data_IF_302139529045
#
_entry.id   IF_302139529045
#
_cell.length_a   1.000
_cell.length_b   1.000
_cell.length_c   1.000
_cell.angle_alpha   90.00
_cell.angle_beta   90.00
_cell.angle_gamma   90.00
#
_symmetry.space_group_name_H-M   'P 1'
#
loop_
_entity.id
_entity.type
_entity.pdbx_description
1 polymer ?
#
# COMPACT_ATOMS: atom_id res chain seq x y z
N UNK A 1 -8.48 -11.72 -21.79
CA UNK A 1 -6.58 -11.19 -21.58
C UNK A 1 -6.27 -11.64 -20.58
N UNK A 2 -5.40 -12.37 -20.18
CA UNK A 2 -4.84 -13.44 -19.27
C UNK A 2 -4.05 -11.49 -18.41
N UNK A 3 -3.98 -12.20 -16.73
CA UNK A 3 -3.42 -11.54 -15.52
C UNK A 3 -2.25 -11.72 -15.70
N UNK A 4 -1.28 -12.48 -16.91
CA UNK A 4 -0.22 -13.01 -16.82
C UNK A 4 0.72 -11.40 -17.28
N UNK A 5 0.16 -10.05 -18.07
CA UNK A 5 0.72 -9.41 -18.98
C UNK A 5 0.88 -8.03 -18.06
N UNK A 6 0.25 -8.56 -17.07
CA UNK A 6 0.45 -7.28 -15.66
C UNK A 6 0.88 -7.68 -14.48
N UNK A 7 1.30 -8.15 -14.63
CA UNK A 7 2.33 -8.53 -13.00
C UNK A 7 3.56 -8.21 -13.14
N UNK A 8 4.07 -7.59 -12.18
CA UNK A 8 4.88 -6.70 -11.72
C UNK A 8 6.02 -7.58 -10.40
N UNK A 9 6.83 -7.87 -11.18
CA UNK A 9 8.11 -8.09 -10.18
C UNK A 9 8.74 -6.81 -8.65
N UNK A 10 7.69 -6.84 -7.72
CA UNK A 10 7.74 -5.40 -7.25
C UNK A 10 9.05 -5.20 -6.23
N UNK A 11 9.99 -6.10 -6.31
CA UNK A 11 11.13 -6.16 -5.20
C UNK A 11 11.66 -5.80 -6.50
N UNK A 12 11.93 -6.52 -7.86
CA UNK A 12 12.58 -6.05 -8.86
C UNK A 12 12.15 -4.63 -9.29
N UNK A 13 11.54 -3.79 -9.16
CA UNK A 13 11.07 -2.37 -9.30
C UNK A 13 12.24 -1.88 -8.73
N UNK A 14 12.56 -2.20 -6.74
CA UNK A 14 13.42 -1.14 -6.31
C UNK A 14 14.87 -1.32 -6.70
N UNK A 15 14.89 -2.44 -7.26
CA UNK A 15 16.53 -2.97 -7.64
C UNK A 15 16.72 -2.43 -9.07
N UNK A 16 15.70 -1.81 -9.81
CA UNK A 16 15.72 -1.44 -11.06
C UNK A 16 16.18 0.58 -10.91
N UNK A 17 15.31 0.57 -9.72
CA UNK A 17 16.12 1.58 -9.18
C UNK A 17 16.49 2.17 -8.06
N UNK A 18 18.06 1.19 -8.03
CA UNK A 18 18.91 1.48 -7.37
C UNK A 18 19.25 0.91 -5.81
N UNK A 19 18.30 0.35 -5.47
CA UNK A 19 17.81 0.04 -4.55
C UNK A 19 17.76 -1.43 -4.11
N UNK A 20 19.34 -1.66 -3.32
CA UNK A 20 19.32 -3.20 -2.41
C UNK A 20 18.11 -3.85 -1.71
N UNK A 21 17.22 -4.62 -2.92
CA UNK A 21 16.71 -5.83 -2.63
C UNK A 21 16.56 -6.56 -2.44
N UNK A 22 16.24 -7.41 -1.23
CA UNK A 22 16.26 -9.33 -1.50
C UNK A 22 15.67 -10.07 -2.37
N UNK A 23 15.31 -10.91 -3.23
CA UNK A 23 14.46 -11.64 -3.87
C UNK A 23 13.49 -12.43 -3.13
N UNK A 24 14.28 -12.64 -2.06
CA UNK A 24 13.65 -13.52 -1.14
C UNK A 24 14.57 -13.50 0.50
N UNK A 25 13.58 -14.29 1.41
CA UNK A 25 14.13 -13.73 3.07
C UNK A 25 15.58 -14.54 3.02
N UNK A 26 15.65 -16.05 2.16
CA UNK A 26 16.70 -16.61 2.54
C UNK A 26 18.28 -16.02 1.66
N UNK A 27 17.76 -15.53 0.53
CA UNK A 27 18.33 -14.82 -0.04
C UNK A 27 18.89 -13.28 0.58
N UNK A 28 19.23 -13.41 1.55
CA UNK A 28 19.53 -11.71 2.44
C UNK A 28 20.50 -11.48 2.04
N UNK A 29 20.50 -10.25 0.99
CA UNK A 29 21.68 -9.48 0.61
C UNK A 29 22.39 -8.39 2.08
N UNK A 30 23.90 -8.85 1.45
CA UNK A 30 24.55 -8.16 2.66
C UNK A 30 24.12 -6.36 2.43
N UNK A 31 23.54 -5.90 3.95
CA UNK A 31 22.92 -4.23 3.69
C UNK A 31 21.70 -4.05 3.22
N UNK A 32 20.22 -5.01 2.71
CA UNK A 32 19.53 -4.64 2.29
C UNK A 32 19.51 -3.09 2.92
N UNK A 33 18.86 -2.29 1.59
CA UNK A 33 18.19 -0.61 2.09
C UNK A 33 16.46 -0.59 2.10
N UNK A 34 16.14 -2.18 1.30
CA UNK A 34 14.95 -2.39 1.33
C UNK A 34 14.27 -3.63 1.49
N UNK A 35 13.28 -4.18 2.31
CA UNK A 35 12.36 -5.69 1.94
C UNK A 35 11.56 -5.31 1.43
N UNK A 36 10.53 -6.33 0.99
CA UNK A 36 8.99 -6.33 0.57
C UNK A 36 8.23 -7.74 0.65
N UNK A 37 7.23 -7.40 1.13
CA UNK A 37 6.75 -8.79 0.89
C UNK A 37 5.69 -8.68 0.34
N UNK A 38 4.72 -9.45 -0.41
CA UNK A 38 3.18 -9.49 -1.75
C UNK A 38 2.37 -10.48 -0.52
N UNK A 39 1.29 -10.22 -0.27
CA UNK A 39 0.28 -10.49 0.55
C UNK A 39 -1.13 -10.61 -0.96
N UNK A 40 -1.47 -11.74 -1.56
CA UNK A 40 -2.44 -12.32 -2.50
C UNK A 40 -2.14 -11.38 -3.51
N UNK A 41 -1.23 -10.95 -3.84
CA UNK A 41 -0.55 -9.96 -4.99
C UNK A 41 -1.39 -8.85 -5.23
N UNK A 42 -2.39 -8.30 -4.65
CA UNK A 42 -3.26 -7.37 -4.26
C UNK A 42 -2.55 -6.05 -3.49
N UNK A 43 -1.41 -6.44 -2.55
CA UNK A 43 -0.77 -5.66 -1.48
C UNK A 43 0.48 -5.86 -1.41
N UNK A 44 1.39 -4.84 -1.69
CA UNK A 44 2.55 -5.00 -0.62
C UNK A 44 3.05 -3.97 0.64
N UNK A 45 3.80 -4.61 1.41
CA UNK A 45 4.28 -4.23 1.94
C UNK A 45 6.29 -3.56 2.12
N UNK A 46 6.22 -2.75 2.46
CA UNK A 46 8.25 -2.08 1.98
C UNK A 46 8.60 -1.95 3.55
N UNK A 47 9.66 -2.35 3.72
CA UNK A 47 10.29 -2.21 4.92
C UNK A 47 11.90 -1.31 4.97
N UNK A 48 11.24 0.05 5.10
CA UNK A 48 12.75 0.84 4.93
C UNK A 48 14.01 0.54 5.72
N UNK A 49 14.96 -0.19 4.77
CA UNK A 49 16.08 -0.26 5.76
C UNK A 49 16.22 -1.27 6.72
N UNK A 50 15.68 -2.35 6.34
CA UNK A 50 15.15 -3.96 7.42
C UNK A 50 16.81 -4.13 8.13
N UNK A 51 16.93 -3.99 9.22
CA UNK A 51 17.58 -4.63 10.06
C UNK A 51 18.66 -3.55 10.76
N UNK A 52 18.27 -2.30 10.89
CA UNK A 52 18.32 -1.31 11.77
C UNK A 52 17.15 -1.05 12.43
N UNK A 53 17.87 -0.89 14.06
CA UNK A 53 17.62 -0.98 15.16
C UNK A 53 16.43 0.39 15.07
N UNK A 54 14.96 0.01 15.60
CA UNK A 54 14.34 1.54 15.24
C UNK A 54 13.07 0.76 16.25
N UNK A 55 12.35 1.39 17.08
CA UNK A 55 11.15 1.41 17.66
C UNK A 55 9.94 1.69 17.11
N UNK A 56 9.68 2.67 15.98
CA UNK A 56 8.49 2.71 15.23
C UNK A 56 9.04 2.70 13.74
N UNK A 57 7.83 3.01 13.11
CA UNK A 57 7.88 2.83 11.64
C UNK A 57 8.54 4.51 11.11
N UNK A 58 8.84 4.68 9.72
CA UNK A 58 9.48 5.47 9.33
C UNK A 58 8.00 6.88 8.75
N UNK A 59 7.53 7.95 9.28
CA UNK A 59 6.65 8.77 8.81
C UNK A 59 6.88 8.81 7.13
N UNK A 60 5.82 8.60 6.23
CA UNK A 60 6.30 8.97 4.91
C UNK A 60 6.68 10.40 4.45
N UNK A 61 6.76 11.11 5.16
CA UNK A 61 7.67 12.86 5.23
C UNK A 61 9.21 12.24 5.49
N UNK A 62 9.61 11.17 5.85
CA UNK A 62 10.92 10.50 6.41
C UNK A 62 11.24 9.68 4.69
N UNK A 63 9.94 8.71 4.73
CA UNK A 63 10.47 8.02 3.45
C UNK A 63 10.56 8.53 2.13
N UNK A 64 10.17 9.80 1.80
CA UNK A 64 10.35 10.62 0.48
C UNK A 64 11.66 11.54 0.36
N UNK A 65 12.33 11.22 1.64
CA UNK A 65 13.67 11.38 1.55
C UNK A 65 14.37 10.71 0.47
N UNK A 66 15.54 11.84 -0.35
CA UNK A 66 16.41 10.93 -1.23
C UNK A 66 17.45 9.51 -0.48
N UNK A 67 17.64 9.72 0.68
CA UNK A 67 19.01 8.72 1.29
C UNK A 67 18.11 7.92 2.27
N UNK A 68 16.17 7.63 2.04
CA UNK A 68 15.18 6.64 3.46
C UNK A 68 15.74 5.60 2.55
N UNK A 69 16.02 5.20 1.08
CA UNK A 69 16.13 3.82 0.48
C UNK A 69 17.32 4.12 -0.31
N UNK A 70 18.37 5.05 -0.08
CA UNK A 70 19.20 5.15 -0.82
C UNK A 70 19.16 5.43 -2.20
N UNK A 71 18.39 5.79 -2.81
CA UNK A 71 18.02 5.83 -4.57
C UNK A 71 18.46 7.24 -4.92
N UNK A 72 18.90 8.67 -3.85
CA UNK A 72 18.76 9.72 -4.05
C UNK A 72 17.73 10.04 -4.68
N UNK A 73 16.86 9.66 -4.97
CA UNK A 73 15.43 10.59 -4.98
C UNK A 73 14.28 9.94 -4.32
N UNK A 74 13.09 10.93 -4.24
CA UNK A 74 11.65 10.52 -3.42
C UNK A 74 10.88 9.10 -4.23
N UNK A 75 11.19 7.98 -3.84
CA UNK A 75 10.83 6.68 -4.17
C UNK A 75 9.23 6.16 -4.04
N UNK A 76 8.72 7.14 -2.86
CA UNK A 76 7.81 7.02 -2.35
C UNK A 76 6.65 7.78 -3.46
N UNK A 77 6.68 8.49 -4.25
CA UNK A 77 6.47 9.63 -4.80
C UNK A 77 6.79 9.00 -6.71
N UNK A 78 8.27 8.24 -6.38
CA UNK A 78 8.10 7.22 -7.67
C UNK A 78 7.13 5.83 -7.70
N UNK A 79 6.61 5.34 -6.67
CA UNK A 79 5.85 4.14 -6.47
C UNK A 79 4.26 4.53 -6.31
N UNK A 80 3.94 5.85 -6.44
CA UNK A 80 2.52 6.96 -6.73
C UNK A 80 2.58 6.71 -7.95
N UNK A 81 3.01 6.76 -8.79
CA UNK A 81 3.14 7.20 -10.36
C UNK A 81 3.25 6.23 -11.03
N UNK A 82 3.45 4.55 -10.67
CA UNK A 82 3.80 3.58 -11.10
C UNK A 82 2.05 3.42 -11.72
N UNK A 83 1.95 3.11 -12.85
CA UNK A 83 0.44 2.30 -13.38
C UNK A 83 -0.16 1.12 -12.64
N UNK A 84 0.48 0.28 -12.19
CA UNK A 84 0.53 -1.07 -11.11
C UNK A 84 -0.22 -0.75 -9.96
N UNK A 85 0.19 0.68 -9.16
CA UNK A 85 0.16 0.98 -7.71
C UNK A 85 -1.11 2.04 -8.46
N UNK A 86 -2.22 1.94 -7.03
CA UNK A 86 -3.26 2.59 -6.62
C UNK A 86 -3.03 3.71 -5.95
N UNK A 87 -2.56 3.25 -4.75
CA UNK A 87 -2.01 4.35 -3.52
C UNK A 87 -0.73 3.80 -2.78
N UNK A 88 -0.44 4.75 -2.02
CA UNK A 88 0.61 4.30 -1.57
C UNK A 88 0.28 4.89 -0.33
N UNK A 89 0.59 4.29 1.08
CA UNK A 89 0.23 4.53 1.93
C UNK A 89 1.42 4.39 3.59
N UNK A 90 1.39 5.05 4.33
CA UNK A 90 2.13 5.14 5.29
C UNK A 90 1.97 6.02 6.57
N UNK A 91 2.36 6.01 7.61
CA UNK A 91 2.09 7.11 9.08
C UNK A 91 2.81 8.31 8.57
N UNK A 92 1.38 8.80 8.73
CA UNK A 92 1.53 10.61 8.52
C UNK A 92 2.93 11.39 9.68
N UNK A 93 2.97 10.64 10.93
CA UNK A 93 3.69 11.18 11.97
C UNK A 93 3.63 12.15 12.52
N UNK A 94 1.79 12.61 12.55
CA UNK A 94 1.16 13.08 13.14
C UNK A 94 -0.57 11.97 13.89
N UNK A 95 0.02 11.60 14.06
CA UNK A 95 -1.49 10.19 14.79
C UNK A 95 -2.14 10.09 13.45
N UNK A 96 -1.89 9.43 12.44
CA UNK A 96 -3.07 8.47 11.54
C UNK A 96 -1.50 8.31 9.88
N UNK A 97 -2.45 8.53 8.97
CA UNK A 97 -1.73 7.96 7.61
C UNK A 97 -2.19 8.94 6.66
N UNK A 98 -1.03 8.98 5.82
CA UNK A 98 -0.66 9.75 4.81
C UNK A 98 -1.26 9.05 3.56
N UNK A 99 -1.53 9.51 2.46
CA UNK A 99 -1.61 8.43 1.32
C UNK A 99 -1.48 8.92 -0.07
N UNK A 100 -0.38 8.67 -0.69
CA UNK A 100 -0.38 9.26 -2.09
C UNK A 100 -0.35 8.16 -2.85
N UNK A 101 -1.11 9.18 -3.98
CA UNK A 101 -1.38 8.15 -5.05
C UNK A 101 -0.94 9.11 -6.31
N UNK A 102 -1.47 8.66 -8.30
CA UNK A 102 -1.31 9.82 -9.34
C UNK A 102 -1.95 11.01 -9.15
N UNK A 103 -3.23 10.69 -8.42
CA UNK A 103 -3.94 11.55 -8.68
C UNK A 103 -4.38 12.57 -7.32
N UNK A 104 -2.93 12.17 -6.55
CA UNK A 104 -2.84 13.40 -5.18
C UNK A 104 -2.42 12.29 -3.78
N UNK A 105 -2.44 13.57 -3.13
CA UNK A 105 -2.27 12.84 -1.74
C UNK A 105 -3.88 13.26 -0.62
N UNK A 106 -3.69 12.54 0.54
CA UNK A 106 -5.08 12.57 1.05
C UNK A 106 -4.38 12.14 2.92
N UNK A 107 -4.96 12.29 4.20
CA UNK A 107 -4.29 11.96 5.06
C UNK A 107 -6.12 10.88 5.84
N UNK A 108 -5.69 9.89 6.28
CA UNK A 108 -6.61 9.42 7.36
C UNK A 108 -6.36 9.11 8.39
N UNK A 109 -7.36 9.43 9.57
CA UNK A 109 -7.14 9.85 11.10
C UNK A 109 -8.05 9.31 12.05
N UNK A 110 -7.97 8.80 12.63
CA UNK A 110 -9.39 9.14 14.34
C UNK A 110 -8.92 9.33 14.42
N UNK A 111 -10.78 10.07 15.19
CA UNK A 111 -10.61 11.24 16.25
C UNK A 111 -11.91 10.49 16.97
N UNK A 112 -11.75 9.80 18.06
CA UNK A 112 -12.96 9.65 18.84
C UNK A 112 -13.29 7.87 17.75
N UNK A 113 -14.30 8.08 18.13
CA UNK A 113 -14.84 6.38 17.22
C UNK A 113 -15.10 6.88 15.77
N UNK A 114 -14.96 7.87 15.24
CA UNK A 114 -14.40 8.68 14.22
C UNK A 114 -14.01 8.52 13.17
N UNK A 115 -13.76 7.59 11.63
CA UNK A 115 -12.52 7.43 10.74
C UNK A 115 -12.86 8.81 9.97
N UNK A 116 -11.76 9.43 9.84
CA UNK A 116 -11.68 10.81 8.62
C UNK A 116 -10.97 10.51 7.52
N UNK A 117 -11.43 10.89 6.35
CA UNK A 117 -10.53 10.88 5.27
C UNK A 117 -10.57 12.20 4.61
N UNK A 118 -9.30 12.62 4.51
CA UNK A 118 -8.76 13.97 3.98
C UNK A 118 -8.42 14.49 2.75
N UNK A 119 -8.91 14.58 2.01
CA UNK A 119 -8.20 15.04 0.65
C UNK A 119 -6.92 16.45 1.04
N UNK A 120 -6.18 16.54 0.29
CA UNK A 120 -4.85 17.52 0.18
C UNK A 120 -4.88 17.92 -0.84
N UNK A 121 -4.47 17.20 -2.04
CA UNK A 121 -4.35 17.83 -3.52
C UNK A 121 -5.28 15.94 -4.37
N UNK A 122 -5.86 16.22 -5.00
CA UNK A 122 -6.69 15.30 -6.07
C UNK A 122 -7.81 14.66 -4.52
N UNK A 123 -7.75 13.06 -5.36
CA UNK A 123 -8.52 12.30 -4.35
C UNK A 123 -7.86 10.53 -4.17
N UNK A 124 -7.02 10.52 -3.67
CA UNK A 124 -6.34 9.19 -3.81
C UNK A 124 -7.82 7.89 -3.88
N UNK A 125 -8.36 8.22 -2.90
CA UNK A 125 -9.56 6.63 -2.78
C UNK A 125 -11.32 7.28 -3.60
N UNK A 126 -10.99 8.73 -4.56
CA UNK A 126 -11.96 9.11 -5.39
C UNK A 126 -13.54 8.73 -4.71
N UNK A 127 -13.59 9.64 -3.39
CA UNK A 127 -14.35 9.64 -2.25
C UNK A 127 -15.14 10.92 -2.73
N UNK A 128 -14.32 11.73 -3.04
CA UNK A 128 -15.08 13.36 -3.67
C UNK A 128 -15.32 14.72 -2.32
N UNK A 129 -14.77 13.83 -1.47
CA UNK A 129 -14.78 14.62 -0.79
C UNK A 129 -14.19 14.36 1.15
N UNK A 130 -13.96 15.44 1.63
CA UNK A 130 -13.65 14.88 3.05
C UNK A 130 -14.90 14.28 4.04
N UNK A 131 -14.73 12.83 3.71
CA UNK A 131 -15.71 11.80 4.81
C UNK A 131 -15.02 11.84 6.49
N UNK A 132 -16.22 11.79 6.90
CA UNK A 132 -16.21 12.06 8.69
C UNK A 132 -17.20 10.97 8.85
N UNK A 133 -17.16 9.78 9.72
CA UNK A 133 -17.90 8.58 9.32
C UNK A 133 -17.50 7.52 10.45
N UNK A 134 -18.41 6.82 11.35
CA UNK A 134 -17.82 5.74 12.09
C UNK A 134 -17.08 4.39 11.24
N UNK A 135 -17.18 3.35 12.02
CA UNK A 135 -16.64 2.27 10.70
C UNK A 135 -17.53 1.68 10.25
N UNK A 136 -18.89 1.12 10.51
CA UNK A 136 -20.14 1.16 10.12
C UNK A 136 -20.39 1.79 8.95
N UNK A 137 -20.60 3.45 9.70
CA UNK A 137 -21.05 3.82 8.36
C UNK A 137 -19.81 3.74 7.19
N UNK A 138 -18.70 3.84 7.50
CA UNK A 138 -17.94 4.01 6.35
C UNK A 138 -18.17 2.07 5.34
N UNK A 139 -18.22 1.30 5.86
CA UNK A 139 -18.95 0.01 5.01
C UNK A 139 -19.86 0.10 4.53
N UNK A 140 -21.12 0.89 5.51
CA UNK A 140 -22.18 1.34 4.61
C UNK A 140 -22.65 2.30 3.53
N UNK A 141 -21.91 3.26 3.59
CA UNK A 141 -20.89 4.39 2.49
C UNK A 141 -20.58 4.23 1.60
N UNK A 142 -19.85 3.00 2.05
CA UNK A 142 -18.37 2.85 1.25
C UNK A 142 -18.93 1.46 0.40
N UNK A 143 -19.83 0.84 0.43
CA UNK A 143 -19.86 -0.36 -0.63
C UNK A 143 -19.95 0.25 -1.89
N UNK A 144 -20.13 1.29 -2.80
CA UNK A 144 -20.12 1.64 -3.91
C UNK A 144 -18.83 2.31 -4.32
N UNK A 145 -18.10 3.11 -3.40
CA UNK A 145 -16.85 3.35 -3.62
C UNK A 145 -15.88 2.47 -4.25
N UNK A 146 -15.13 3.11 -5.12
CA UNK A 146 -14.00 2.66 -5.97
C UNK A 146 -13.07 1.25 -4.88
N UNK A 147 -13.13 1.71 -3.34
CA UNK A 147 -12.38 1.33 -2.55
C UNK A 147 -13.06 1.32 -1.55
N UNK A 148 -13.94 0.41 -1.34
CA UNK A 148 -14.86 0.01 0.04
C UNK A 148 -14.02 0.28 0.88
N UNK A 149 -13.93 0.85 2.48
CA UNK A 149 -14.11 0.69 3.55
C UNK A 149 -12.42 0.73 3.71
N UNK A 150 -11.53 1.09 2.87
CA UNK A 150 -10.18 1.28 2.83
C UNK A 150 -9.72 2.58 4.00
N UNK A 151 -10.24 2.83 4.22
CA UNK A 151 -10.00 4.17 5.59
C UNK A 151 -9.96 3.34 6.40
N UNK A 152 -10.45 2.53 6.85
CA UNK A 152 -10.70 2.11 8.36
C UNK A 152 -9.63 0.66 7.86
N UNK A 153 -9.68 -0.30 6.87
CA UNK A 153 -8.64 -1.34 6.64
C UNK A 153 -7.01 -0.60 7.41
N UNK A 154 -7.03 0.09 5.96
CA UNK A 154 -5.50 0.99 6.29
C UNK A 154 -5.60 1.31 7.82
N UNK A 155 -5.99 1.59 8.62
CA UNK A 155 -5.79 2.38 9.99
C UNK A 155 -5.54 1.21 10.74
N UNK A 156 -6.76 -0.08 10.55
CA UNK A 156 -6.26 -1.01 10.96
C UNK A 156 -5.60 -1.80 11.28
N UNK A 157 -4.61 -2.31 9.84
CA UNK A 157 -3.63 -3.10 9.40
C UNK A 157 -2.37 -2.00 10.08
N UNK A 158 -2.47 -0.57 10.07
CA UNK A 158 -1.09 0.16 10.88
C UNK A 158 -1.05 0.04 12.36
N UNK A 159 -1.88 -0.67 13.00
CA UNK A 159 -2.22 -1.25 14.04
C UNK A 159 -1.31 -2.41 14.92
N UNK A 160 -0.93 -3.05 13.75
CA UNK A 160 0.01 -4.15 13.42
C UNK A 160 1.33 -4.09 13.39
N UNK A 161 1.35 -4.56 14.47
CA UNK A 161 3.36 -3.98 14.58
C UNK A 161 4.15 -4.52 13.62
N UNK A 162 4.42 -5.19 13.06
CA UNK A 162 4.48 -6.26 11.86
C UNK A 162 4.51 -5.56 10.29
N UNK A 163 3.13 -4.53 10.44
CA UNK A 163 3.39 -4.28 9.02
C UNK A 163 4.52 -3.05 8.61
N UNK A 164 4.56 -3.20 7.04
CA UNK A 164 5.34 -2.42 6.72
C UNK A 164 5.76 -0.75 7.16
N UNK A 165 6.43 0.15 6.72
CA UNK A 165 6.72 1.42 6.77
C UNK A 165 5.71 1.95 5.80
N UNK A 166 5.53 1.28 4.58
CA UNK A 166 4.46 1.85 3.59
C UNK A 166 3.68 0.75 3.27
N UNK A 167 2.45 0.51 2.51
CA UNK A 167 1.48 -0.08 2.65
C UNK A 167 1.08 -0.01 1.01
N UNK A 168 1.68 -0.70 -0.12
CA UNK A 168 1.03 -0.47 -1.30
C UNK A 168 -0.09 -0.90 -1.83
N UNK A 169 -1.22 -0.45 -2.78
CA UNK A 169 -2.15 -0.82 -3.00
C UNK A 169 -1.62 -0.91 -4.38
N UNK A 170 -1.75 -2.35 -5.13
CA UNK A 170 -2.26 -3.05 -6.60
C UNK A 170 -3.52 -1.85 -7.08
N UNK A 171 -3.37 -1.30 -8.48
CA UNK A 171 -4.10 -0.98 -9.06
C UNK A 171 -5.27 -2.17 -9.86
N UNK A 172 -6.13 -1.94 -10.16
CA UNK A 172 -7.07 -2.86 -10.66
C UNK A 172 -6.89 -3.49 -12.07
N UNK A 173 -6.84 -4.69 -12.38
CA UNK A 173 -6.00 -5.69 -13.08
C UNK A 173 -4.61 -5.72 -13.28
N UNK A 174 -4.12 -5.49 -11.85
CA UNK A 174 -2.27 -5.54 -11.87
C UNK A 174 -2.01 -6.43 -10.63
N UNK A 175 -1.22 -7.14 -10.59
CA UNK A 175 -0.72 -7.90 -10.02
C UNK A 175 0.89 -7.34 -9.07
N UNK A 176 0.96 -7.65 -7.80
CA UNK A 176 2.19 -7.09 -6.84
C UNK A 176 2.98 -8.31 -6.68
N UNK A 177 3.65 -9.34 -7.36
CA UNK A 177 4.13 -10.36 -7.64
C UNK A 177 4.91 -10.54 -6.89
N UNK A 178 5.89 -11.75 -6.50
CA UNK A 178 7.34 -11.87 -6.13
C UNK A 178 7.96 -12.67 -7.51
N UNK A 179 9.15 -12.32 -7.30
CA UNK A 179 9.53 -13.27 -8.97
C UNK A 179 9.61 -14.21 -9.21
N UNK A 180 9.58 -15.16 -7.94
CA UNK A 180 9.70 -16.54 -7.96
C UNK A 180 8.26 -17.33 -7.98
N UNK A 181 7.00 -16.54 -7.78
CA UNK A 181 5.84 -17.24 -7.68
C UNK A 181 5.61 -18.17 -8.83
N UNK A 182 5.97 -19.47 -8.74
CA UNK A 182 5.52 -20.74 -9.74
C UNK A 182 4.88 -21.54 -9.21
N UNK A 183 3.37 -22.11 -10.07
CA UNK A 183 3.23 -21.40 -11.51
C UNK A 183 2.24 -20.22 -10.78
N UNK A 184 2.36 -19.34 -12.14
CA UNK A 184 1.83 -18.19 -12.10
C UNK A 184 0.53 -18.52 -11.42
N UNK A 185 -0.04 -17.67 -10.79
CA UNK A 185 -1.50 -17.06 -10.46
C UNK A 185 -2.11 -16.56 -11.30
N UNK A 186 -3.68 -17.40 -11.56
CA UNK A 186 -4.48 -17.11 -12.52
C UNK A 186 -5.60 -16.18 -11.38
N UNK A 187 -5.25 -15.85 -10.46
CA UNK A 187 -6.27 -14.89 -9.80
C UNK A 187 -5.03 -14.20 -8.72
N UNK A 188 -5.44 -13.15 -8.49
CA UNK A 188 -4.60 -12.21 -6.75
C UNK A 188 -6.44 -11.92 -6.06
N UNK A 189 -5.82 -11.68 -5.09
CA UNK A 189 -6.85 -11.37 -4.04
C UNK A 189 -5.74 -10.01 -3.32
N UNK A 190 -6.57 -9.22 -2.02
CA UNK A 190 -6.04 -9.09 -1.27
C UNK A 190 -5.64 -7.17 -1.53
N UNK A 191 -6.35 -6.91 -2.61
CA UNK A 191 -6.74 -5.63 -2.63
C UNK A 191 -7.38 -4.68 -2.25
N UNK A 192 -7.57 -3.48 -2.37
CA UNK A 192 -8.59 -2.52 -1.47
C UNK A 192 -9.42 -2.09 -2.92
N UNK A 193 -9.46 -2.67 -3.93
CA UNK A 193 -10.17 -2.31 -4.69
C UNK A 193 -11.73 -3.14 -4.29
N UNK A 194 -12.63 -2.54 -5.58
CA UNK A 194 -13.97 -3.16 -4.79
C UNK A 194 -14.35 -4.16 -5.36
N UNK A 195 -13.70 -4.81 -6.76
CA UNK A 195 -14.11 -6.03 -7.06
C UNK A 195 -13.42 -7.37 -6.32
N UNK A 196 -12.51 -7.07 -5.51
CA UNK A 196 -11.34 -8.06 -4.28
C UNK A 196 -12.44 -7.61 -3.30
N UNK A 197 -13.24 -6.33 -2.83
CA UNK A 197 -13.87 -6.44 -1.39
C UNK A 197 -15.12 -7.32 -1.35
N UNK A 198 -15.95 -7.38 -2.73
CA UNK A 198 -17.05 -7.66 -2.53
C UNK A 198 -17.24 -9.42 -2.90
N UNK A 199 -17.36 -9.97 -2.24
CA UNK A 199 -17.53 -11.49 -2.01
C UNK A 199 -19.30 -11.89 -1.90
N UNK A 200 -19.61 -13.00 -3.04
CA UNK A 200 -21.24 -13.53 -2.95
C UNK A 200 -20.91 -14.23 -1.47
N UNK A 201 -22.60 -14.08 -1.02
CA UNK A 201 -22.64 -14.30 0.11
C UNK A 201 -23.56 -15.35 -0.49
N UNK A 202 -24.01 -16.85 0.02
CA UNK A 202 -24.52 -17.84 -0.24
C UNK A 202 -25.05 -18.34 1.12
N UNK A 203 -26.64 -17.78 1.09
CA UNK A 203 -27.63 -18.50 2.40
C UNK A 203 -28.38 -19.54 2.03
N UNK A 204 -28.09 -20.83 2.37
CA UNK A 204 -29.19 -22.06 2.55
C UNK A 204 -29.68 -21.52 3.23
#
# INVERSE_FOLDING_TARGET
EGFGEQARAFAEWFRRHGVPTPSHPILWARAPRCAVTTSGNGHAMVYAQPGTPRADRWPVARLRRPDAFGAGRDLVQALAREPAVAFVAGESGRGGLELVSSDGSAEIFRTGSRVIYRPRTGDPLRIGATRVATPDEWLAYGALDPYPDAAVQLLDQFQASRTGDLVVAAAEGFDLRERFEAPAHRAGHGSAVRSHMQIPLWSS
#
